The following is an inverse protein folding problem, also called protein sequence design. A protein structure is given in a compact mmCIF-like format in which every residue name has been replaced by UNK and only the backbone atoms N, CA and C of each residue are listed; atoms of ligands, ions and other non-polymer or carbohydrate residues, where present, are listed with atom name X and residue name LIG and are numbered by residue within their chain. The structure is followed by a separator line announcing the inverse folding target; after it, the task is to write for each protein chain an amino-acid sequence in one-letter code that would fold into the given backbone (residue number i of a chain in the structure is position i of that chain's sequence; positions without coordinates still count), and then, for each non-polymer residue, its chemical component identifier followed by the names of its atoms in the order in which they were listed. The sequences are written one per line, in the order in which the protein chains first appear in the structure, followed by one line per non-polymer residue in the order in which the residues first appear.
data_IF_099615841773
#
_entry.id   IF_099615841773
#
_cell.length_a   1.000
_cell.length_b   1.000
_cell.length_c   1.000
_cell.angle_alpha   90.00
_cell.angle_beta   90.00
_cell.angle_gamma   90.00
#
_symmetry.space_group_name_H-M   'P 1'
#
loop_
_entity.id
_entity.type
_entity.pdbx_description
1 polymer ?
#
# COMPACT_ATOMS: atom_id res chain seq x y z
N UNK A 1 -10.64 -21.18 -10.23
CA UNK A 1 -9.70 -20.22 -8.97
C UNK A 1 -9.20 -19.12 -9.91
N UNK A 2 -9.50 -18.08 -9.80
CA UNK A 2 -9.25 -16.21 -10.56
C UNK A 2 -7.40 -16.19 -9.34
N UNK A 3 -6.81 -15.06 -9.83
CA UNK A 3 -5.72 -14.56 -9.55
C UNK A 3 -6.31 -13.65 -8.18
N UNK A 4 -7.66 -13.00 -8.66
CA UNK A 4 -7.78 -11.92 -6.94
C UNK A 4 -8.82 -13.05 -6.47
N UNK A 5 -9.26 -14.35 -6.32
CA UNK A 5 -9.52 -15.20 -5.43
C UNK A 5 -8.35 -16.05 -4.80
N UNK A 6 -7.22 -15.95 -5.26
CA UNK A 6 -6.24 -16.29 -4.31
C UNK A 6 -5.72 -15.29 -3.87
N UNK A 7 -5.57 -13.73 -4.25
CA UNK A 7 -4.95 -12.67 -3.30
C UNK A 7 -5.93 -12.21 -2.71
N UNK A 8 -7.89 -12.97 -2.95
CA UNK A 8 -8.63 -12.27 -1.69
C UNK A 8 -7.97 -13.21 -0.50
N UNK A 9 -8.53 -14.80 -0.70
CA UNK A 9 -8.13 -15.84 0.18
C UNK A 9 -6.61 -15.84 1.19
N UNK A 10 -5.62 -15.14 0.28
CA UNK A 10 -4.16 -14.92 1.09
C UNK A 10 -4.47 -13.42 1.67
N UNK A 11 -4.87 -12.34 1.23
CA UNK A 11 -4.43 -11.05 1.79
C UNK A 11 -5.43 -10.55 2.60
N UNK A 12 -7.16 -11.35 3.36
CA UNK A 12 -8.15 -10.94 3.68
C UNK A 12 -7.90 -10.89 5.10
N UNK A 13 -7.25 -11.79 5.70
CA UNK A 13 -6.95 -12.07 7.62
C UNK A 13 -5.46 -11.23 7.27
N UNK A 14 -4.96 -10.79 6.87
CA UNK A 14 -3.36 -10.01 6.58
C UNK A 14 -3.71 -8.59 7.63
N UNK A 15 -2.78 -8.49 8.39
CA UNK A 15 -2.56 -6.92 9.35
C UNK A 15 -1.48 -5.95 8.64
N UNK A 16 -1.33 -6.52 7.39
CA UNK A 16 -0.77 -5.36 6.59
C UNK A 16 -1.62 -5.14 5.60
N UNK A 17 -1.69 -3.75 5.06
CA UNK A 17 -2.47 -3.51 4.01
C UNK A 17 -1.93 -3.58 2.51
N UNK A 18 -2.90 -3.96 1.69
CA UNK A 18 -2.52 -4.93 0.72
C UNK A 18 -3.35 -4.36 -0.20
N UNK A 19 -3.25 -3.87 -1.49
CA UNK A 19 -4.18 -3.64 -2.67
C UNK A 19 -3.42 -4.32 -3.73
N UNK A 20 -4.39 -4.30 -4.30
CA UNK A 20 -4.06 -4.90 -6.26
C UNK A 20 -4.68 -3.64 -6.87
N UNK A 21 -4.25 -3.22 -8.26
CA UNK A 21 -4.73 -2.27 -9.33
C UNK A 21 -4.18 -3.10 -10.34
N UNK A 22 -5.62 -2.66 -11.65
CA UNK A 22 -4.55 -2.77 -12.92
C UNK A 22 -3.81 -2.31 -13.15
N UNK A 23 -3.00 -2.80 -14.75
CA UNK A 23 -1.98 -2.04 -15.22
C UNK A 23 -2.36 -1.31 -16.38
N UNK A 24 -2.71 -0.10 -16.12
CA UNK A 24 -3.07 0.88 -16.62
C UNK A 24 -2.38 2.14 -16.11
N UNK A 25 -1.47 2.55 -16.71
CA UNK A 25 -0.39 3.72 -16.26
C UNK A 25 -0.75 5.21 -16.37
N UNK A 26 -1.84 5.05 -17.54
CA UNK A 26 -2.24 6.39 -18.13
C UNK A 26 -3.50 7.01 -17.41
N UNK A 27 -3.41 8.32 -17.37
CA UNK A 27 -4.22 9.07 -16.84
C UNK A 27 -5.65 8.58 -16.66
N UNK A 28 -6.77 8.96 -15.72
CA UNK A 28 -6.06 9.00 -14.18
C UNK A 28 -5.54 7.73 -13.37
N UNK A 29 -4.69 6.51 -14.52
CA UNK A 29 -4.04 5.43 -13.90
C UNK A 29 -4.88 4.78 -13.07
N UNK A 30 -3.76 3.63 -12.26
CA UNK A 30 -4.52 2.39 -12.55
C UNK A 30 -5.27 2.28 -11.27
N UNK A 31 -6.48 1.42 -11.73
CA UNK A 31 -7.64 1.32 -10.73
C UNK A 31 -7.51 0.18 -9.86
N UNK A 32 -8.13 0.25 -8.66
CA UNK A 32 -8.29 -0.56 -7.74
C UNK A 32 -9.10 -1.61 -7.51
N UNK A 33 -8.88 -2.82 -7.90
CA UNK A 33 -9.49 -3.95 -8.39
C UNK A 33 -9.85 -4.96 -6.75
N UNK A 34 -8.96 -4.71 -6.06
CA UNK A 34 -8.99 -5.43 -4.65
C UNK A 34 -8.22 -4.45 -3.87
N UNK A 35 -8.80 -4.45 -2.22
CA UNK A 35 -8.18 -3.71 -0.85
C UNK A 35 -8.81 -4.55 0.32
N UNK A 36 -7.82 -4.99 1.05
CA UNK A 36 -8.36 -5.67 2.43
C UNK A 36 -8.77 -4.51 3.55
N UNK A 37 -8.78 -5.41 4.42
CA UNK A 37 -9.60 -4.48 5.74
C UNK A 37 -8.61 -3.60 5.98
N UNK A 38 -7.52 -4.14 6.12
CA UNK A 38 -5.89 -3.52 6.94
C UNK A 38 -5.73 -1.61 5.63
N UNK A 39 -5.74 -2.21 4.49
CA UNK A 39 -5.97 -0.97 3.65
C UNK A 39 -7.17 -0.09 3.60
N UNK A 40 -8.24 -0.32 4.43
CA UNK A 40 -9.23 0.47 4.63
C UNK A 40 -9.18 1.03 5.71
N UNK A 41 -8.03 0.56 6.91
CA UNK A 41 -8.25 1.31 8.50
C UNK A 41 -6.92 1.92 7.73
N UNK A 42 -6.16 1.86 7.05
CA UNK A 42 -4.62 2.31 6.78
C UNK A 42 -5.45 3.85 5.86
N UNK A 43 -6.19 3.78 4.97
CA UNK A 43 -6.78 4.96 4.12
C UNK A 43 -7.74 5.95 4.94
N UNK A 44 -8.77 5.12 6.08
CA UNK A 44 -9.47 5.53 6.75
C UNK A 44 -10.72 5.59 6.01
N UNK A 45 -11.15 5.12 4.77
CA UNK A 45 -12.06 5.02 3.80
C UNK A 45 -13.13 3.58 3.63
N UNK A 46 -14.20 3.04 3.32
CA UNK A 46 -14.58 2.15 3.07
C UNK A 46 -14.41 1.55 2.18
N UNK A 47 -13.84 0.16 2.06
CA UNK A 47 -13.47 -0.67 0.70
C UNK A 47 -14.33 -0.40 -0.73
N UNK A 48 -15.55 -0.18 -0.34
CA UNK A 48 -17.01 -0.03 -1.02
C UNK A 48 -16.50 1.47 -1.89
N UNK A 49 -15.86 2.11 -1.24
CA UNK A 49 -15.35 3.54 -1.56
C UNK A 49 -14.07 3.97 -2.47
N UNK A 50 -13.55 2.92 -2.33
CA UNK A 50 -11.78 2.35 -2.60
C UNK A 50 -11.86 1.78 -4.28
N UNK A 51 -12.44 0.82 -4.11
CA UNK A 51 -12.84 0.33 -5.37
C UNK A 51 -13.02 0.88 -6.47
N UNK A 52 -12.67 0.51 -7.88
CA UNK A 52 -12.69 0.77 -9.02
C UNK A 52 -12.16 2.84 -8.88
N UNK A 53 -11.51 3.47 -7.96
CA UNK A 53 -10.76 4.66 -8.06
C UNK A 53 -9.25 4.44 -7.86
N UNK A 54 -8.38 5.31 -8.26
CA UNK A 54 -7.28 5.33 -8.57
C UNK A 54 -6.48 5.71 -7.52
N UNK A 55 -5.59 5.48 -6.91
CA UNK A 55 -5.00 5.22 -6.02
C UNK A 55 -4.03 6.35 -5.50
N UNK A 56 -4.03 7.61 -6.20
CA UNK A 56 -3.53 8.74 -6.65
C UNK A 56 -4.54 10.26 -5.68
N UNK A 57 -5.68 9.29 -5.01
CA UNK A 57 -6.63 10.10 -4.61
C UNK A 57 -6.34 10.47 -2.91
N UNK A 58 -4.83 9.34 -2.57
CA UNK A 58 -4.48 9.75 -1.56
C UNK A 58 -3.27 10.32 -1.85
N UNK A 59 -2.86 11.05 -2.78
CA UNK A 59 -1.69 12.22 -2.95
C UNK A 59 -2.40 13.70 -2.59
N UNK A 60 -1.15 14.37 -2.51
CA UNK A 60 -1.94 15.47 -1.99
C UNK A 60 -0.46 16.32 -2.09
N UNK A 61 -0.44 17.52 -1.29
CA UNK A 61 0.52 19.14 -1.42
C UNK A 61 2.35 18.47 -0.99
N UNK A 62 2.09 17.59 0.16
CA UNK A 62 3.29 17.04 0.64
C UNK A 62 3.75 16.00 -0.34
N UNK A 63 3.12 14.96 -0.71
CA UNK A 63 3.33 13.90 -1.78
C UNK A 63 4.85 14.51 -2.97
N UNK A 64 6.00 13.85 -2.73
CA UNK A 64 7.30 14.44 -2.93
C UNK A 64 7.35 13.88 -4.73
N UNK A 65 6.99 15.10 -5.52
CA UNK A 65 7.15 14.53 -7.19
C UNK A 65 8.22 13.53 -7.67
N UNK A 66 9.58 14.00 -7.28
CA UNK A 66 10.41 13.13 -7.64
C UNK A 66 10.24 11.66 -6.94
N UNK A 67 9.37 11.65 -5.98
CA UNK A 67 9.45 10.10 -6.08
C UNK A 67 8.01 9.46 -6.44
N UNK A 68 7.22 10.11 -6.84
CA UNK A 68 6.03 9.68 -7.64
C UNK A 68 6.58 9.24 -9.22
N UNK A 69 7.28 10.30 -9.73
CA UNK A 69 8.36 10.11 -11.00
C UNK A 69 9.15 8.81 -11.18
N UNK A 70 9.73 8.25 -10.08
CA UNK A 70 10.79 7.44 -9.83
C UNK A 70 9.35 5.71 -9.53
N UNK A 71 8.68 6.35 -9.04
CA UNK A 71 7.53 4.89 -8.83
C UNK A 71 7.31 4.82 -9.98
N UNK A 72 6.53 6.00 -10.65
CA UNK A 72 5.71 5.99 -12.65
C UNK A 72 7.15 5.17 -13.36
N UNK A 73 8.38 5.45 -13.41
CA UNK A 73 9.58 4.64 -14.32
C UNK A 73 9.27 3.41 -13.67
N UNK A 74 9.58 3.04 -12.22
CA UNK A 74 9.57 1.24 -12.30
C UNK A 74 8.44 0.52 -12.11
N UNK A 75 7.21 0.98 -12.40
CA UNK A 75 6.36 0.39 -12.77
C UNK A 75 5.96 0.20 -14.22
N UNK A 76 6.25 1.45 -15.19
CA UNK A 76 6.52 1.53 -16.66
C UNK A 76 7.69 0.33 -17.09
N UNK A 77 8.50 0.05 -16.38
CA UNK A 77 9.94 -0.84 -17.05
C UNK A 77 9.35 -2.05 -16.23
N UNK A 78 8.57 -2.13 -15.50
CA UNK A 78 7.99 -3.55 -15.00
C UNK A 78 8.79 -4.25 -13.51
N UNK A 79 8.91 -3.37 -13.24
CA UNK A 79 10.25 -3.55 -11.93
C UNK A 79 9.39 -2.87 -10.65
N UNK A 80 9.99 -3.59 -9.37
CA UNK A 80 9.64 -3.47 -8.26
C UNK A 80 10.10 -2.08 -7.40
N UNK A 81 8.98 -1.73 -7.23
CA UNK A 81 9.21 -0.06 -6.26
C UNK A 81 9.24 -0.30 -4.77
N UNK A 82 10.29 0.50 -4.45
CA UNK A 82 10.02 -0.33 -2.76
C UNK A 82 10.70 1.43 -2.27
N UNK A 83 9.62 2.14 -1.72
CA UNK A 83 10.28 3.24 -1.18
C UNK A 83 9.01 4.15 -0.08
N UNK A 84 9.09 5.65 -0.18
CA UNK A 84 8.54 6.46 0.85
C UNK A 84 8.14 7.28 0.72
N UNK A 85 6.08 7.80 0.64
CA UNK A 85 5.71 8.55 0.25
C UNK A 85 4.71 9.62 1.46
N UNK A 86 4.38 10.77 1.44
CA UNK A 86 3.34 11.41 2.09
C UNK A 86 2.16 10.95 1.29
N UNK A 87 0.98 10.55 2.03
CA UNK A 87 -0.40 10.34 1.47
C UNK A 87 -0.98 11.10 2.87
N UNK A 88 -2.81 10.86 2.16
CA UNK A 88 -3.26 11.73 3.16
C UNK A 88 -4.81 10.53 3.27
N UNK A 89 -5.63 10.90 4.55
CA UNK A 89 -6.72 9.90 4.81
C UNK A 89 -7.82 10.42 4.49
N UNK A 90 -8.74 10.12 4.22
CA UNK A 90 -10.59 10.79 4.04
C UNK A 90 -10.49 11.91 4.68
N UNK A 91 -10.01 11.67 6.14
CA UNK A 91 -10.32 13.23 6.99
C UNK A 91 -8.87 13.94 7.02
N UNK A 92 -8.07 14.29 5.81
CA UNK A 92 -7.15 15.50 5.54
C UNK A 92 -5.81 14.67 6.25
N UNK A 93 -6.03 14.05 7.35
CA UNK A 93 -4.51 13.83 8.22
C UNK A 93 -3.57 13.00 7.05
N UNK A 94 -2.16 13.98 7.14
CA UNK A 94 -1.20 13.58 6.40
C UNK A 94 -0.70 12.16 7.08
N UNK A 95 -0.20 10.89 6.52
CA UNK A 95 1.02 9.81 6.80
C UNK A 95 2.32 9.29 5.95
N UNK A 96 3.12 8.98 6.33
CA UNK A 96 4.44 8.74 5.51
C UNK A 96 4.05 7.39 5.69
N UNK A 97 3.65 6.95 4.23
CA UNK A 97 3.38 5.50 4.05
C UNK A 97 4.32 4.61 3.08
N UNK A 98 4.98 3.84 3.54
CA UNK A 98 5.99 2.81 3.11
C UNK A 98 5.16 1.98 2.24
N UNK A 99 5.77 1.91 0.46
CA UNK A 99 5.30 1.22 -0.63
C UNK A 99 6.13 0.31 -0.83
N UNK A 100 5.98 -1.34 -1.18
CA UNK A 100 6.52 -2.59 -1.66
C UNK A 100 5.35 -2.25 -3.07
N UNK A 101 5.67 -2.22 -4.20
CA UNK A 101 4.61 -2.67 -5.11
C UNK A 101 5.58 -3.41 -6.32
N UNK A 102 5.04 -4.40 -7.04
CA UNK A 102 5.33 -5.48 -7.84
C UNK A 102 4.58 -6.08 -8.96
N UNK A 103 5.34 -5.93 -10.08
CA UNK A 103 3.98 -6.03 -11.11
C UNK A 103 3.65 -7.73 -11.05
N UNK A 104 2.45 -7.75 -11.57
CA UNK A 104 2.17 -8.88 -11.76
C UNK A 104 1.59 -9.69 -13.13
N UNK A 105 2.53 -10.81 -13.66
CA UNK A 105 2.32 -10.59 -15.18
C UNK A 105 1.69 -11.98 -15.13
N UNK A 106 1.18 -11.90 -16.11
CA UNK A 106 0.63 -13.04 -16.87
C UNK A 106 1.44 -14.34 -17.82
N UNK A 107 1.23 -15.58 -18.12
CA UNK A 107 1.79 -16.62 -18.64
C UNK A 107 2.39 -16.03 -19.42
N UNK A 108 2.36 -14.73 -20.57
CA UNK A 108 2.96 -14.41 -21.65
C UNK A 108 3.75 -13.50 -21.23
N UNK A 109 4.09 -13.09 -19.88
CA UNK A 109 5.43 -12.00 -19.21
C UNK A 109 4.64 -10.60 -19.51
N UNK A 110 3.52 -10.71 -19.64
CA UNK A 110 2.68 -9.53 -19.70
C UNK A 110 2.33 -8.95 -18.40
N UNK A 111 2.32 -7.69 -17.81
CA UNK A 111 1.89 -6.98 -16.66
C UNK A 111 0.06 -6.54 -16.67
N UNK A 112 -0.13 -7.63 -16.10
CA UNK A 112 -1.79 -7.28 -15.85
C UNK A 112 -2.33 -6.50 -14.69
N UNK A 113 -1.63 -6.42 -13.77
CA UNK A 113 -1.53 -5.69 -12.37
C UNK A 113 -0.19 -5.36 -11.32
N UNK A 114 -0.74 -4.66 -10.85
CA UNK A 114 -0.18 -4.31 -10.02
C UNK A 114 -0.15 -4.72 -8.55
N UNK A 115 0.48 -5.60 -7.44
CA UNK A 115 0.14 -5.69 -5.84
C UNK A 115 1.19 -4.75 -4.88
N UNK A 116 0.43 -4.52 -3.91
CA UNK A 116 1.46 -3.17 -3.16
C UNK A 116 1.17 -3.41 -1.74
N UNK A 117 2.11 -3.70 -1.15
CA UNK A 117 2.25 -3.53 0.21
C UNK A 117 2.11 -2.14 1.07
N UNK A 118 1.47 -2.10 2.14
CA UNK A 118 1.46 -0.43 2.81
C UNK A 118 1.77 -0.84 4.17
N UNK A 119 2.36 0.54 4.85
CA UNK A 119 2.22 0.62 6.07
C UNK A 119 2.61 1.73 6.65
N UNK A 120 2.25 2.33 7.39
CA UNK A 120 2.24 3.66 8.25
C UNK A 120 3.75 3.52 8.86
N UNK A 121 4.15 4.40 8.25
CA UNK A 121 5.92 4.99 9.49
C UNK A 121 5.87 5.79 10.13
N UNK A 122 6.51 6.51 11.27
CA UNK A 122 7.08 7.55 11.35
C UNK A 122 8.71 7.43 11.47
N UNK A 123 9.20 8.67 11.60
CA UNK A 123 10.74 9.34 11.06
C UNK A 123 11.24 8.86 12.59
N UNK A 124 12.20 7.79 12.33
CA UNK A 124 12.96 7.98 13.94
C UNK A 124 13.56 9.32 14.56
N UNK A 125 13.70 9.47 15.71
CA UNK A 125 14.35 9.67 16.20
C UNK A 125 16.01 9.88 16.45
N UNK A 126 16.62 11.07 16.12
CA UNK A 126 18.18 10.73 16.10
C UNK A 126 18.73 10.45 14.99
N UNK A 127 20.21 9.92 14.58
CA UNK A 127 20.54 10.36 13.18
C UNK A 127 20.45 8.68 12.56
N UNK A 128 19.96 8.67 11.57
CA UNK A 128 19.78 7.10 10.88
C UNK A 128 21.18 6.70 10.37
N UNK A 129 20.64 5.45 11.11
CA UNK A 129 22.07 4.06 10.82
C UNK A 129 21.88 3.34 9.45
N UNK A 130 22.66 3.81 8.02
CA UNK A 130 22.62 2.44 6.74
C UNK A 130 21.63 3.16 6.18
N UNK A 131 21.34 4.40 5.58
CA UNK A 131 20.49 4.76 4.62
C UNK A 131 19.72 5.26 4.93
N UNK A 132 18.51 5.20 3.90
CA UNK A 132 17.03 5.97 3.95
C UNK A 132 16.14 5.02 4.48
N UNK A 133 16.11 3.48 4.68
CA UNK A 133 15.39 2.46 5.03
C UNK A 133 15.21 2.69 6.79
N UNK A 134 16.71 3.23 7.32
CA UNK A 134 16.71 3.34 8.82
C UNK A 134 16.01 4.76 8.78
N UNK A 135 15.74 5.58 8.11
CA UNK A 135 14.95 6.48 8.86
C UNK A 135 13.61 6.31 9.74
N UNK A 136 13.21 5.01 9.20
CA UNK A 136 11.96 4.97 9.67
C UNK A 136 11.19 4.25 10.29
N UNK A 137 10.18 4.03 11.26
CA UNK A 137 9.57 2.73 12.02
C UNK A 137 8.55 2.52 11.40
N UNK A 138 8.11 1.61 11.67
CA UNK A 138 6.12 0.68 11.91
C UNK A 138 5.34 1.88 12.83
N UNK A 139 4.72 2.33 12.43
CA UNK A 139 4.09 2.55 13.43
C UNK A 139 2.84 1.66 14.11
N UNK A 140 3.01 1.32 15.08
CA UNK A 140 1.93 0.85 16.05
C UNK A 140 0.65 0.66 15.17
N UNK A 141 -0.11 -0.37 14.68
CA UNK A 141 -1.24 -0.34 14.69
C UNK A 141 -2.09 -0.50 16.02
N UNK A 142 -2.93 0.35 16.17
CA UNK A 142 -3.63 0.13 17.99
C UNK A 142 -4.09 -0.77 17.54
N UNK A 143 -4.25 -1.82 19.12
CA UNK A 143 -4.84 -3.11 19.24
C UNK A 143 -6.55 -3.30 19.04
N UNK A 144 -6.90 -1.73 19.00
CA UNK A 144 -8.34 -1.29 19.27
C UNK A 144 -8.55 -1.63 17.72
N UNK A 145 -7.93 -1.76 16.41
CA UNK A 145 -7.88 -1.92 15.18
C UNK A 145 -7.75 -3.46 14.46
N UNK A 146 -7.32 -4.05 15.12
CA UNK A 146 -6.89 -5.43 15.39
C UNK A 146 -8.65 -6.72 15.20
N UNK A 147 -9.07 -7.19 13.98
CA UNK A 147 -10.00 -8.12 14.20
C UNK A 147 -9.68 -9.08 15.31
N UNK A 148 -10.57 -9.45 15.83
CA UNK A 148 -10.72 -10.44 16.86
C UNK A 148 -10.04 -11.92 17.21
N UNK A 149 -9.56 -12.38 15.52
CA UNK A 149 -8.41 -13.45 15.53
C UNK A 149 -7.28 -13.13 15.44
N UNK A 150 -6.67 -11.51 15.67
CA UNK A 150 -5.63 -11.63 15.00
C UNK A 150 -5.13 -11.11 16.80
N UNK A 151 -6.16 -10.31 17.79
CA UNK A 151 -6.10 -10.53 19.08
C UNK A 151 -5.65 -11.79 19.78
N UNK A 152 -6.07 -12.97 19.65
CA UNK A 152 -5.71 -14.19 20.38
C UNK A 152 -3.89 -14.75 20.27
N UNK A 153 -3.46 -13.90 19.19
CA UNK A 153 -2.14 -14.27 18.59
C UNK A 153 -0.96 -13.39 19.73
N UNK A 154 -1.23 -12.16 20.06
CA UNK A 154 -0.80 -11.13 20.75
C UNK A 154 -0.64 -11.79 22.33
N UNK A 155 -1.21 -12.51 22.55
CA UNK A 155 -1.22 -13.07 24.10
C UNK A 155 -0.12 -13.87 24.45
N UNK A 156 0.37 -14.62 23.33
CA UNK A 156 1.07 -15.94 23.26
C UNK A 156 2.84 -14.94 23.48
N UNK A 157 2.88 -13.75 24.03
CA UNK A 157 4.15 -13.53 23.94
C UNK A 157 4.60 -12.70 25.36
#
# INVERSE_FOLDING_TARGET
MTLLEVIHAFAHDSAVAIVVTDAKLEKPGPTILYANAAFERLVGKPVAEILGNSPRFMQGRETRRPVLDNFAQALAAGERFHGYLTNYRAASHKYVVEIDCRPLRNADGQIEYFLSFQREVARRRGRPWGGVASRFEPVAVSSDSLTPNLKLLSVFE
#
